data_IF_220341037538
#
_entry.id   IF_220341037538
#
_cell.length_a   1.000
_cell.length_b   1.000
_cell.length_c   1.000
_cell.angle_alpha   90.00
_cell.angle_beta   90.00
_cell.angle_gamma   90.00
#
_symmetry.space_group_name_H-M   'P 1'
#
loop_
_entity.id
_entity.type
_entity.pdbx_description
1 polymer ?
#
# COMPACT_ATOMS: atom_id res chain seq x y z
N UNK A 1 -7.89 13.74 13.11
CA UNK A 1 -7.94 12.08 13.08
C UNK A 1 -7.31 11.94 12.05
N UNK A 2 -6.41 10.89 11.87
CA UNK A 2 -5.71 10.65 11.86
C UNK A 2 -5.00 8.70 11.66
N UNK A 3 -4.35 9.03 10.91
CA UNK A 3 -3.89 7.33 10.45
C UNK A 3 -4.17 6.51 11.81
N UNK A 4 -3.88 5.20 11.80
CA UNK A 4 -4.14 4.01 13.08
C UNK A 4 -3.01 4.44 14.04
N UNK A 5 -1.57 5.04 14.07
CA UNK A 5 -0.84 4.90 15.04
C UNK A 5 -1.26 6.12 15.77
N UNK A 6 -2.03 7.72 14.89
CA UNK A 6 -2.06 8.45 15.84
C UNK A 6 -3.60 8.37 16.68
N UNK A 7 -4.40 7.71 16.20
CA UNK A 7 -5.69 6.96 17.20
C UNK A 7 -5.18 6.69 18.13
N UNK A 8 -4.53 6.06 18.27
CA UNK A 8 -3.71 5.28 19.78
C UNK A 8 -3.13 6.41 20.37
N UNK A 9 -2.51 7.42 19.68
CA UNK A 9 -1.67 8.46 20.39
C UNK A 9 -3.24 9.72 21.18
N UNK A 10 -4.08 9.50 20.53
CA UNK A 10 -5.12 10.40 20.58
C UNK A 10 -6.04 9.71 22.25
N UNK A 11 -6.16 8.13 21.66
CA UNK A 11 -6.80 7.79 22.31
C UNK A 11 -5.95 7.61 23.96
N UNK A 12 -4.76 7.55 24.12
CA UNK A 12 -3.78 7.75 25.38
C UNK A 12 -3.56 9.02 25.71
N UNK A 13 -3.76 10.04 25.11
CA UNK A 13 -3.62 11.72 25.52
C UNK A 13 -5.35 11.37 25.93
N UNK A 14 -5.83 10.68 25.08
CA UNK A 14 -7.70 11.22 26.54
C UNK A 14 -7.52 10.42 27.60
N UNK A 15 -6.88 9.13 27.57
CA UNK A 15 -7.23 8.30 28.40
C UNK A 15 -6.12 8.68 30.10
N UNK A 16 -5.08 9.60 29.58
CA UNK A 16 -4.09 10.30 30.27
C UNK A 16 -4.88 11.71 30.94
N UNK A 17 -5.06 12.33 30.12
CA UNK A 17 -5.79 13.44 30.36
C UNK A 17 -7.37 13.01 31.75
N UNK A 18 -7.89 12.12 31.44
CA UNK A 18 -9.03 11.68 32.19
C UNK A 18 -8.83 11.18 33.42
N UNK A 19 -7.26 10.86 33.83
CA UNK A 19 -7.05 10.63 35.04
C UNK A 19 -6.18 11.44 35.64
N UNK A 20 -5.93 12.80 35.19
CA UNK A 20 -5.56 13.49 35.89
C UNK A 20 -4.15 14.31 35.17
N UNK A 21 -3.64 13.12 34.52
CA UNK A 21 -1.68 13.27 33.98
C UNK A 21 -1.90 14.88 32.56
N UNK A 22 -1.46 15.89 32.81
CA UNK A 22 -1.00 16.80 31.70
C UNK A 22 -0.25 16.38 31.02
N UNK A 23 -0.45 16.49 29.67
CA UNK A 23 -0.27 16.43 28.56
C UNK A 23 0.22 17.47 27.64
N UNK A 24 1.48 17.44 27.21
CA UNK A 24 1.55 19.06 26.22
C UNK A 24 2.15 18.31 25.01
N UNK A 25 1.31 18.78 24.03
CA UNK A 25 2.25 18.22 22.43
C UNK A 25 2.46 19.44 21.69
N UNK A 26 3.81 19.59 21.44
CA UNK A 26 5.00 20.56 21.08
C UNK A 26 4.21 20.63 19.45
N UNK A 27 4.50 19.40 18.71
CA UNK A 27 3.91 19.24 17.38
C UNK A 27 2.87 17.94 17.16
N UNK A 28 2.30 17.14 16.09
CA UNK A 28 1.70 16.13 15.36
C UNK A 28 2.45 15.90 14.62
N UNK A 29 3.45 16.19 14.25
CA UNK A 29 4.47 15.34 13.06
C UNK A 29 4.99 14.17 13.33
N UNK A 30 5.40 13.45 12.28
CA UNK A 30 5.81 12.37 12.97
C UNK A 30 7.54 12.42 13.46
N UNK A 31 7.59 11.67 14.19
CA UNK A 31 9.05 11.82 15.24
C UNK A 31 9.20 12.87 16.71
N UNK A 32 7.75 13.55 16.32
CA UNK A 32 7.86 14.65 17.50
C UNK A 32 7.31 13.64 18.78
N UNK A 33 8.11 14.06 19.81
CA UNK A 33 7.56 13.48 21.54
C UNK A 33 6.81 14.27 22.17
N UNK A 34 5.63 13.39 22.54
CA UNK A 34 4.80 13.90 23.35
C UNK A 34 5.38 13.59 25.07
N UNK A 35 5.02 14.95 25.62
CA UNK A 35 5.66 15.43 27.05
C UNK A 35 3.96 14.90 27.62
N UNK A 36 4.59 14.13 28.53
CA UNK A 36 3.37 13.59 29.81
C UNK A 36 4.11 14.38 31.06
N UNK A 37 3.27 14.68 31.94
CA UNK A 37 3.61 15.17 33.49
C UNK A 37 2.63 14.53 34.52
N UNK A 38 3.24 13.40 34.82
CA UNK A 38 2.67 13.08 36.25
C UNK A 38 2.27 13.65 36.99
N UNK A 39 0.88 13.05 38.20
CA UNK A 39 0.86 13.81 39.60
C UNK A 39 2.57 13.55 40.37
N UNK A 40 2.95 12.82 40.20
CA UNK A 40 4.16 12.61 40.70
C UNK A 40 5.73 13.89 40.44
N UNK A 41 4.86 14.48 39.21
CA UNK A 41 6.09 15.76 38.29
C UNK A 41 6.76 14.70 37.74
N UNK A 42 6.98 13.53 37.57
CA UNK A 42 7.65 12.87 36.45
C UNK A 42 7.19 12.88 35.07
N UNK A 43 8.12 13.71 34.19
CA UNK A 43 8.26 13.87 32.84
C UNK A 43 8.84 12.77 31.89
N UNK A 44 7.78 12.11 31.27
CA UNK A 44 7.88 11.18 30.83
C UNK A 44 7.96 11.48 29.27
N UNK A 45 8.41 10.79 28.26
CA UNK A 45 8.36 11.13 27.20
C UNK A 45 8.22 9.69 25.64
N UNK A 46 7.08 9.72 25.03
CA UNK A 46 6.86 8.98 24.14
C UNK A 46 6.78 9.39 23.11
N UNK A 47 7.83 8.57 22.38
CA UNK A 47 8.03 8.53 21.03
C UNK A 47 7.08 8.54 19.66
N UNK A 48 6.23 9.59 19.40
CA UNK A 48 5.06 8.81 18.58
C UNK A 48 4.90 7.96 17.23
N UNK A 49 6.26 7.86 16.44
CA UNK A 49 6.54 6.82 16.06
C UNK A 49 7.99 6.58 16.00
N UNK A 50 8.77 5.37 15.97
CA UNK A 50 9.53 5.14 15.69
C UNK A 50 10.79 5.83 14.06
N UNK A 51 11.24 6.87 14.37
CA UNK A 51 11.91 7.40 13.41
C UNK A 51 12.05 6.05 12.16
N UNK A 52 11.27 6.00 11.39
CA UNK A 52 11.32 4.96 9.95
C UNK A 52 12.37 5.93 9.14
N UNK A 53 13.27 5.90 9.32
CA UNK A 53 14.64 5.85 7.94
C UNK A 53 14.14 5.68 6.86
N UNK A 54 13.08 5.96 6.36
CA UNK A 54 12.84 5.74 4.91
C UNK A 54 13.71 5.96 4.33
N UNK A 55 14.18 4.74 3.68
CA UNK A 55 15.42 4.86 2.48
C UNK A 55 14.99 5.58 1.48
N UNK A 56 15.77 6.92 0.50
CA UNK A 56 15.37 7.47 -0.03
C UNK A 56 14.96 6.63 -1.58
N UNK A 57 13.92 6.71 -2.16
CA UNK A 57 13.14 5.95 -3.03
C UNK A 57 14.20 6.50 -4.41
N UNK A 58 14.71 5.50 -5.15
CA UNK A 58 15.83 6.13 -5.77
C UNK A 58 15.19 5.04 -7.25
N UNK A 59 14.62 4.56 -7.65
CA UNK A 59 14.60 3.34 -8.58
C UNK A 59 13.42 3.97 -9.68
N UNK A 60 13.87 3.87 -10.97
CA UNK A 60 12.38 4.50 -12.01
C UNK A 60 11.50 3.76 -12.28
N UNK A 61 10.48 3.41 -12.67
CA UNK A 61 9.59 2.36 -12.90
C UNK A 61 10.45 1.64 -14.27
N UNK A 62 10.66 2.32 -15.51
CA UNK A 62 11.15 2.40 -16.64
C UNK A 62 12.64 0.99 -16.42
N UNK A 63 12.68 0.93 -15.41
CA UNK A 63 14.37 -0.38 -15.06
C UNK A 63 13.70 -0.88 -14.27
N UNK A 64 12.48 -0.93 -13.97
CA UNK A 64 11.91 -2.39 -13.78
C UNK A 64 11.07 -3.58 -14.24
N UNK A 65 11.38 -4.56 -15.08
CA UNK A 65 10.57 -5.62 -15.73
C UNK A 65 9.36 -5.72 -15.26
N UNK A 66 8.45 -5.17 -16.21
CA UNK A 66 6.79 -5.48 -15.36
C UNK A 66 6.63 -6.95 -16.80
N UNK A 67 7.11 -7.73 -16.93
CA UNK A 67 6.90 -9.05 -17.60
C UNK A 67 5.54 -8.81 -18.63
N UNK A 68 5.21 -7.60 -19.39
CA UNK A 68 4.31 -6.81 -19.55
C UNK A 68 4.01 -8.27 -20.73
N UNK A 69 4.12 -8.87 -20.91
CA UNK A 69 3.88 -9.80 -22.25
C UNK A 69 4.02 -11.66 -21.81
N UNK A 70 4.12 -11.68 -20.39
CA UNK A 70 4.50 -12.85 -19.56
C UNK A 70 3.41 -13.43 -19.02
N UNK A 71 3.23 -14.65 -18.64
CA UNK A 71 2.06 -14.84 -17.66
C UNK A 71 2.80 -14.55 -16.14
N UNK A 72 2.59 -13.78 -15.41
CA UNK A 72 3.07 -13.57 -14.27
C UNK A 72 2.56 -14.43 -13.13
N UNK A 73 3.42 -15.30 -12.40
CA UNK A 73 3.59 -16.07 -11.56
C UNK A 73 2.96 -15.51 -10.30
N UNK A 74 3.16 -15.97 -8.48
CA UNK A 74 3.00 -15.68 -7.31
C UNK A 74 4.41 -14.91 -7.16
N UNK A 75 5.61 -15.29 -7.66
CA UNK A 75 7.42 -15.38 -7.28
C UNK A 75 7.57 -13.91 -8.26
N UNK A 76 7.26 -13.85 -9.85
CA UNK A 76 7.60 -12.98 -10.50
C UNK A 76 6.84 -11.54 -9.74
N UNK A 77 5.41 -12.02 -9.00
CA UNK A 77 4.41 -11.04 -8.42
C UNK A 77 5.09 -10.29 -7.82
N UNK A 78 6.19 -11.18 -6.72
CA UNK A 78 6.68 -10.55 -5.44
C UNK A 78 7.81 -9.98 -6.03
N UNK A 79 8.63 -10.42 -6.82
CA UNK A 79 9.82 -9.66 -7.62
C UNK A 79 9.24 -8.17 -8.12
N UNK A 80 8.49 -7.93 -8.58
CA UNK A 80 7.77 -6.40 -9.31
C UNK A 80 7.25 -6.15 -7.75
N UNK A 81 6.77 -6.36 -6.85
CA UNK A 81 6.29 -5.59 -6.03
C UNK A 81 7.44 -5.00 -5.24
N UNK A 82 8.31 -5.88 -4.78
CA UNK A 82 9.69 -5.48 -3.67
C UNK A 82 10.54 -4.53 -4.83
N UNK A 83 10.47 -4.26 -6.27
CA UNK A 83 11.02 -3.34 -6.85
C UNK A 83 10.46 -1.84 -6.90
N UNK A 84 9.25 -2.17 -6.85
CA UNK A 84 8.20 -0.84 -6.90
C UNK A 84 7.83 -0.31 -5.36
N UNK A 85 8.35 -0.60 -4.39
CA UNK A 85 8.51 -0.09 -3.39
C UNK A 85 9.16 1.07 -3.33
N UNK A 86 10.20 0.64 -4.15
CA UNK A 86 11.66 1.79 -4.51
C UNK A 86 11.11 2.97 -4.96
N UNK A 87 9.99 3.34 -6.08
CA UNK A 87 10.35 4.01 -6.88
C UNK A 87 9.32 4.89 -6.37
N UNK A 88 9.77 6.33 -6.39
CA UNK A 88 8.98 7.51 -6.16
C UNK A 88 7.87 7.44 -6.70
N UNK A 89 6.73 8.56 -5.82
CA UNK A 89 5.00 8.53 -6.51
C UNK A 89 4.02 7.58 -6.28
N UNK A 90 5.16 6.57 -5.44
CA UNK A 90 3.45 5.15 -5.08
C UNK A 90 4.09 5.07 -3.67
N UNK A 91 3.26 4.53 -3.13
CA UNK A 91 3.23 3.32 -1.62
C UNK A 91 2.64 1.92 -2.03
N UNK A 92 3.84 1.38 -1.50
CA UNK A 92 3.01 -0.04 -1.76
C UNK A 92 3.18 -0.52 -0.31
N UNK A 93 2.23 -1.61 0.25
CA UNK A 93 1.65 -1.56 0.97
C UNK A 93 1.00 -3.07 1.28
N UNK A 94 1.17 -3.92 2.42
CA UNK A 94 0.76 -5.01 2.19
C UNK A 94 -0.62 -4.99 2.88
N UNK A 95 -1.50 -5.58 2.09
CA UNK A 95 -3.06 -5.39 2.29
C UNK A 95 -3.71 -6.30 3.59
N UNK A 96 -3.49 -8.25 3.00
CA UNK A 96 -3.40 -9.02 3.29
C UNK A 96 -2.42 -10.04 3.54
N UNK A 97 -2.54 -11.70 3.85
CA UNK A 97 -2.60 -12.79 3.90
C UNK A 97 -3.05 -13.94 3.86
N UNK A 98 -2.95 -14.71 2.42
CA UNK A 98 -3.73 -15.59 1.92
C UNK A 98 -3.64 -16.56 2.81
N UNK A 99 -4.53 -17.57 3.24
CA UNK A 99 -5.05 -19.28 3.10
C UNK A 99 -3.74 -19.72 3.39
N UNK A 100 -2.98 -19.68 2.15
CA UNK A 100 -1.93 -20.51 2.42
C UNK A 100 -0.49 -19.44 2.37
N UNK A 101 -0.83 -18.63 3.38
CA UNK A 101 0.32 -17.67 3.51
C UNK A 101 1.10 -17.01 2.40
N UNK A 102 0.36 -16.83 1.56
CA UNK A 102 0.50 -15.69 0.29
C UNK A 102 0.30 -14.30 0.78
N UNK A 103 1.37 -13.42 0.59
CA UNK A 103 0.83 -11.96 1.01
C UNK A 103 -0.05 -11.52 -0.53
N UNK A 104 -0.92 -9.95 -0.19
CA UNK A 104 -1.20 -9.70 -1.08
C UNK A 104 -0.91 -8.14 -0.87
N UNK A 105 -1.30 -7.53 -1.71
CA UNK A 105 -0.05 -5.95 -1.82
C UNK A 105 -1.13 -5.34 -2.81
N UNK A 106 -0.95 -3.97 -2.25
CA UNK A 106 -1.68 -2.84 -3.13
C UNK A 106 -0.88 -2.11 -3.15
N UNK A 107 -0.97 -0.83 -4.07
CA UNK A 107 -0.16 -0.05 -4.79
C UNK A 107 -0.46 1.32 -4.58
N UNK A 108 -0.73 2.49 -4.09
CA UNK A 108 -1.32 3.14 -3.52
C UNK A 108 -0.55 4.88 -4.95
N UNK A 109 -1.22 5.46 -5.79
CA UNK A 109 -0.55 6.21 -6.92
C UNK A 109 -0.51 7.70 -5.62
N UNK A 110 0.68 7.92 -5.23
CA UNK A 110 0.55 9.24 -3.80
C UNK A 110 0.71 10.25 -4.80
N UNK A 111 -0.13 11.42 -4.10
CA UNK A 111 0.16 12.72 -5.23
C UNK A 111 1.27 13.42 -4.59
N UNK A 112 1.80 14.23 -5.38
CA UNK A 112 2.61 15.59 -5.27
C UNK A 112 2.48 16.37 -3.92
N UNK A 113 2.61 16.76 -2.95
CA UNK A 113 1.85 17.40 -2.00
C UNK A 113 2.91 18.04 -1.06
N UNK A 114 2.93 19.75 -1.40
CA UNK A 114 2.99 20.39 -0.87
C UNK A 114 2.19 21.30 -0.14
N UNK A 115 2.47 21.07 1.48
CA UNK A 115 1.10 22.27 2.07
C UNK A 115 0.91 21.65 3.22
N UNK A 116 0.23 22.22 4.27
CA UNK A 116 -0.41 22.26 5.75
C UNK A 116 -1.15 21.12 5.77
N UNK A 117 -1.99 20.80 4.49
CA UNK A 117 -2.68 19.63 4.92
C UNK A 117 -2.28 18.59 5.06
N UNK A 118 -2.67 17.78 6.62
CA UNK A 118 -2.43 16.51 6.51
C UNK A 118 -3.11 15.82 4.97
N UNK A 119 -2.17 14.28 5.04
CA UNK A 119 -2.80 13.30 4.03
C UNK A 119 -3.72 12.95 4.05
N UNK A 120 -4.70 12.76 5.80
CA UNK A 120 -5.60 11.98 5.88
C UNK A 120 -6.70 13.21 4.98
N UNK A 121 -6.86 14.36 5.71
CA UNK A 121 -7.53 15.71 5.18
C UNK A 121 -7.81 15.65 3.88
N UNK A 122 -6.89 15.72 2.96
CA UNK A 122 -6.72 15.73 1.58
C UNK A 122 -7.41 14.67 1.27
N UNK A 123 -6.91 13.03 1.59
CA UNK A 123 -8.41 11.85 1.19
C UNK A 123 -9.12 11.71 1.06
N UNK A 124 -9.60 12.72 2.30
CA UNK A 124 -11.15 12.32 2.54
C UNK A 124 -11.93 13.59 1.57
N UNK A 125 -10.94 14.48 0.43
CA UNK A 125 -11.33 15.60 -0.27
C UNK A 125 -11.78 15.36 -1.24
N UNK A 126 -10.81 14.08 -2.35
CA UNK A 126 -11.05 13.74 -3.54
C UNK A 126 -11.84 12.42 -3.32
N UNK A 127 -12.51 11.74 -4.09
CA UNK A 127 -12.85 10.63 -4.52
C UNK A 127 -11.85 9.94 -4.48
N UNK A 128 -12.44 8.42 -4.22
CA UNK A 128 -11.40 7.03 -3.98
C UNK A 128 -11.70 6.37 -4.89
N UNK A 129 -10.85 5.56 -6.05
CA UNK A 129 -10.92 4.34 -6.58
C UNK A 129 -10.01 3.45 -6.24
N UNK A 130 -10.60 2.30 -6.64
CA UNK A 130 -9.94 1.01 -6.18
C UNK A 130 -9.84 0.00 -7.37
N UNK A 131 -8.61 -0.10 -8.20
CA UNK A 131 -9.16 -1.35 -9.16
C UNK A 131 -8.27 -2.73 -8.53
N UNK A 132 -9.24 -3.57 -8.80
CA UNK A 132 -8.41 -4.92 -8.10
C UNK A 132 -8.37 -6.01 -9.48
N UNK A 133 -7.25 -6.85 -9.96
CA UNK A 133 -6.92 -7.07 -11.02
C UNK A 133 -6.86 -8.62 -10.55
N UNK A 134 -7.04 -9.84 -11.16
CA UNK A 134 -7.07 -11.30 -10.82
C UNK A 134 -7.82 -11.71 -9.77
N UNK A 135 -8.58 -11.07 -9.99
CA UNK A 135 -10.23 -11.92 -8.58
C UNK A 135 -9.64 -13.71 -9.50
N UNK A 136 -10.60 -13.80 -10.78
CA UNK A 136 -10.39 -14.68 -10.99
C UNK A 136 -9.09 -15.26 -11.19
N UNK A 137 -8.57 -16.94 -10.71
CA UNK A 137 -7.08 -17.38 -11.20
C UNK A 137 -6.69 -17.08 -12.32
N UNK A 138 -7.98 -17.12 -13.13
CA UNK A 138 -7.50 -18.07 -15.01
C UNK A 138 -7.31 -16.21 -15.66
N UNK A 139 -8.01 -15.26 -15.08
CA UNK A 139 -7.96 -13.64 -15.65
C UNK A 139 -6.48 -13.26 -15.71
N UNK A 140 -5.54 -14.02 -16.57
CA UNK A 140 -4.10 -13.57 -16.14
C UNK A 140 -3.54 -11.96 -16.74
N UNK A 141 -4.11 -12.09 -17.80
CA UNK A 141 -3.47 -10.41 -18.70
C UNK A 141 -4.13 -9.34 -17.14
N UNK A 142 -5.02 -9.47 -16.93
CA UNK A 142 -5.55 -7.85 -16.00
C UNK A 142 -4.02 -8.02 -14.75
N UNK A 143 -3.50 -8.50 -14.34
CA UNK A 143 -2.40 -8.30 -13.46
C UNK A 143 -1.61 -7.47 -14.41
N UNK A 144 -0.96 -7.40 -15.74
CA UNK A 144 -0.30 -7.02 -16.24
C UNK A 144 -0.77 -5.80 -17.02
N UNK A 145 -1.84 -6.15 -17.10
CA UNK A 145 -2.57 -4.75 -17.58
C UNK A 145 -2.70 -3.50 -15.86
N UNK A 146 -2.40 -3.77 -15.03
CA UNK A 146 -2.46 -3.57 -13.19
C UNK A 146 -1.28 -2.93 -13.37
N UNK A 147 -0.26 -3.74 -13.80
CA UNK A 147 1.25 -2.88 -13.95
C UNK A 147 1.66 -1.76 -14.72
N UNK A 148 1.42 -2.55 -16.27
CA UNK A 148 1.26 -1.24 -17.36
C UNK A 148 0.52 0.22 -16.65
N UNK A 149 -1.17 -0.12 -16.13
CA UNK A 149 -1.07 1.29 -15.74
C UNK A 149 -0.52 1.72 -14.72
N UNK A 150 0.04 1.05 -13.53
CA UNK A 150 1.09 1.95 -12.94
C UNK A 150 1.79 2.85 -13.23
N UNK A 151 2.51 1.84 -14.55
CA UNK A 151 3.76 2.81 -14.90
C UNK A 151 3.41 3.95 -15.88
N UNK A 152 2.19 3.65 -16.57
CA UNK A 152 1.35 5.08 -17.57
C UNK A 152 1.09 5.81 -16.42
N UNK A 153 0.40 5.48 -15.19
CA UNK A 153 0.31 6.70 -14.69
C UNK A 153 1.69 7.69 -13.55
N UNK A 154 2.63 6.85 -14.03
CA UNK A 154 3.61 7.48 -13.23
C UNK A 154 4.71 8.36 -14.08
N UNK A 155 4.59 7.86 -15.44
CA UNK A 155 5.62 8.17 -16.73
C UNK A 155 4.65 9.17 -18.12
N UNK A 156 3.43 9.26 -17.83
CA UNK A 156 2.69 9.57 -19.12
C UNK A 156 1.99 11.17 -18.63
N UNK A 157 2.92 12.23 -19.17
CA UNK A 157 2.17 13.47 -18.76
C UNK A 157 0.68 13.77 -18.74
N UNK A 158 0.05 12.95 -19.62
CA UNK A 158 -1.31 13.05 -19.86
C UNK A 158 -2.35 12.84 -18.62
N UNK A 159 -1.77 11.94 -17.24
CA UNK A 159 -1.92 11.35 -16.24
C UNK A 159 -1.51 12.44 -15.12
N UNK A 160 -0.32 12.90 -15.17
CA UNK A 160 0.52 13.49 -13.87
C UNK A 160 -0.74 14.21 -13.08
N UNK A 161 -1.02 14.79 -13.18
CA UNK A 161 -2.57 15.78 -12.16
C UNK A 161 -3.64 14.84 -12.03
N UNK A 162 -3.43 13.59 -11.48
CA UNK A 162 -4.62 12.40 -11.85
C UNK A 162 -4.75 12.15 -10.27
N UNK A 163 -3.35 11.76 -9.84
CA UNK A 163 -2.96 11.63 -8.25
C UNK A 163 -3.79 12.95 -7.63
N UNK A 164 -3.98 14.19 -7.91
CA UNK A 164 -4.59 15.12 -7.35
C UNK A 164 -6.22 15.39 -7.05
N UNK A 165 -6.82 14.81 -8.13
CA UNK A 165 -8.18 14.59 -8.35
C UNK A 165 -8.69 13.42 -8.29
N UNK A 166 -7.65 12.30 -7.56
CA UNK A 166 -8.48 10.39 -7.52
C UNK A 166 -7.32 9.98 -6.43
N UNK A 167 -7.74 9.15 -5.69
CA UNK A 167 -7.06 8.44 -4.56
C UNK A 167 -7.02 7.31 -5.44
N UNK A 168 -6.02 6.83 -6.18
CA UNK A 168 -6.16 5.33 -6.85
C UNK A 168 -5.38 4.28 -6.09
N UNK A 169 -5.65 3.71 -5.54
CA UNK A 169 -5.36 2.27 -5.29
C UNK A 169 -5.42 1.05 -6.11
N UNK A 170 -4.10 0.31 -6.61
CA UNK A 170 -4.58 -0.54 -7.81
C UNK A 170 -3.76 -1.57 -6.78
N UNK A 171 -4.88 -3.02 -6.87
CA UNK A 171 -4.46 -4.19 -6.80
C UNK A 171 -3.65 -5.08 -7.55
N UNK A 172 -2.73 -5.24 -7.87
CA UNK A 172 -2.25 -6.05 -9.36
C UNK A 172 -2.57 -7.60 -9.30
N UNK A 173 -2.92 -8.26 -8.12
CA UNK A 173 -3.12 -9.54 -8.15
C UNK A 173 -4.03 -9.74 -6.92
N UNK A 174 -5.49 -9.90 -6.76
CA UNK A 174 -6.33 -9.92 -5.50
C UNK A 174 -6.62 -11.36 -5.26
N UNK A 175 -6.33 -12.65 -6.30
CA UNK A 175 -6.39 -14.31 -5.43
C UNK A 175 -5.16 -14.46 -6.12
N UNK A 176 -4.18 -14.25 -4.98
CA UNK A 176 -2.86 -15.12 -5.02
C UNK A 176 -2.71 -16.59 -5.03
N UNK A 177 -3.59 -17.18 -4.06
CA UNK A 177 -3.54 -18.30 -4.14
C UNK A 177 -4.37 -18.92 -5.47
N UNK A 178 -5.26 -18.86 -5.87
CA UNK A 178 -5.62 -18.98 -7.32
C UNK A 178 -4.61 -18.98 -8.37
N UNK A 179 -4.26 -17.45 -8.44
CA UNK A 179 -3.05 -17.32 -9.19
C UNK A 179 -1.65 -18.42 -9.36
N UNK A 180 -1.23 -18.91 -7.97
CA UNK A 180 0.04 -19.72 -7.52
C UNK A 180 -0.56 -20.86 -8.58
N UNK A 181 -1.57 -21.37 -8.06
CA UNK A 181 -2.29 -22.67 -8.85
C UNK A 181 -2.17 -22.60 -9.87
N UNK A 182 -2.75 -21.80 -11.02
CA UNK A 182 -3.24 -21.15 -12.09
C UNK A 182 -1.92 -21.64 -12.96
N UNK A 183 -0.65 -21.07 -12.32
CA UNK A 183 0.36 -20.69 -12.96
C UNK A 183 1.18 -22.44 -13.60
N UNK A 184 1.01 -22.93 -12.17
CA UNK A 184 1.60 -24.14 -11.95
C UNK A 184 0.79 -25.26 -13.09
N UNK A 185 -0.56 -25.35 -12.93
CA UNK A 185 -1.42 -26.01 -13.93
C UNK A 185 -1.12 -25.34 -15.10
N UNK A 186 -0.74 -24.25 -15.39
CA UNK A 186 -0.62 -23.66 -17.04
C UNK A 186 0.77 -24.27 -17.29
N UNK A 187 1.95 -24.28 -16.65
CA UNK A 187 3.41 -24.84 -16.62
C UNK A 187 3.33 -26.46 -16.92
N UNK A 188 2.64 -27.03 -16.00
CA UNK A 188 2.58 -28.91 -16.32
C UNK A 188 1.40 -28.91 -17.58
N UNK A 189 0.61 -27.83 -17.80
CA UNK A 189 -0.02 -28.15 -18.85
C UNK A 189 -0.63 -27.23 -19.93
N UNK A 190 0.16 -26.99 -20.51
CA UNK A 190 -0.10 -25.75 -22.01
C UNK A 190 -0.67 -25.75 -22.83
N UNK A 191 -1.21 -26.71 -22.99
CA UNK A 191 -2.50 -26.53 -23.74
C UNK A 191 -3.48 -27.16 -23.24
N UNK A 192 -4.26 -27.15 -22.12
CA UNK A 192 -5.40 -26.63 -21.16
C UNK A 192 -6.02 -25.39 -21.77
N UNK A 193 -7.04 -25.25 -21.80
CA UNK A 193 -7.78 -24.46 -21.97
C UNK A 193 -7.89 -23.25 -20.32
N UNK A 194 -7.57 -21.84 -20.23
CA UNK A 194 -7.74 -21.14 -19.47
C UNK A 194 -8.99 -21.25 -18.49
N UNK A 195 -10.33 -21.55 -18.96
CA UNK A 195 -11.50 -21.70 -17.76
C UNK A 195 -11.40 -22.70 -16.95
N UNK A 196 -10.52 -23.71 -17.23
CA UNK A 196 -10.16 -24.55 -16.32
C UNK A 196 -9.73 -24.88 -14.84
N UNK A 197 -9.07 -23.57 -14.88
CA UNK A 197 -8.45 -23.03 -13.38
C UNK A 197 -9.00 -21.66 -12.78
N UNK A 198 -10.44 -21.61 -13.09
CA UNK A 198 -11.34 -20.44 -12.79
C UNK A 198 -11.46 -20.72 -10.93
N UNK A 199 -10.24 -20.75 -10.22
CA UNK A 199 -10.64 -20.65 -8.78
C UNK A 199 -10.89 -19.49 -8.11
N UNK A 200 -11.82 -19.08 -7.65
CA UNK A 200 -12.10 -18.39 -6.83
C UNK A 200 -11.14 -18.99 -5.23
N UNK A 201 -11.09 -17.78 -4.67
CA UNK A 201 -10.17 -18.56 -2.83
C UNK A 201 -10.72 -19.34 -2.55
N UNK A 202 -9.30 -20.36 -2.37
CA UNK A 202 -9.91 -21.57 -1.04
C UNK A 202 -10.57 -21.68 0.49
N UNK A 203 -11.50 -21.31 -0.11
CA UNK A 203 -12.77 -20.95 1.27
C UNK A 203 -14.26 -21.14 0.31
#
# INVERSE_FOLDING_TARGET
RTNGVQSNVLHTYSTLWSKGVLAECESVAAGTKLLFESEQGEIQYAALTPEREEKPKTKRIEEIDLHEHELIGYDTYREIIEELKQVPGIEVFRTAVSYTGRELYAVWIRPEYEGYLSMTKRISRIPSEMINARHHANEVSSTNAAFILIKKLLTEDVYKDLPDKLNLVIVPMENVDGAAIHYELQKEHPTWKFHVARFNSLG
#
